data_IF_414801574389
#
_entry.id   IF_414801574389
#
_cell.length_a   1.000
_cell.length_b   1.000
_cell.length_c   1.000
_cell.angle_alpha   90.00
_cell.angle_beta   90.00
_cell.angle_gamma   90.00
#
_symmetry.space_group_name_H-M   'P 1'
#
loop_
_entity.id
_entity.type
_entity.pdbx_description
1 polymer ?
#
# COMPACT_ATOMS: atom_id res chain seq x y z
N UNK A 1 17.80 -16.80 -4.44
CA UNK A 1 18.65 -16.62 -3.29
C UNK A 1 17.15 -17.45 -2.45
N UNK A 2 17.11 -16.24 -1.43
CA UNK A 2 16.20 -17.15 -0.23
C UNK A 2 15.05 -15.69 -0.04
N UNK A 3 14.16 -15.48 -0.38
CA UNK A 3 13.50 -14.38 1.01
C UNK A 3 13.68 -14.57 2.13
N UNK A 4 13.81 -13.06 2.53
CA UNK A 4 14.41 -12.78 4.06
C UNK A 4 13.24 -12.70 4.49
N UNK A 5 13.34 -12.98 5.91
CA UNK A 5 12.15 -13.40 6.62
C UNK A 5 12.03 -11.79 7.03
N UNK A 6 11.34 -10.91 7.70
CA UNK A 6 10.92 -9.89 8.42
C UNK A 6 10.32 -10.32 9.92
N UNK A 7 9.40 -10.70 9.88
CA UNK A 7 8.34 -11.42 10.93
C UNK A 7 8.13 -12.90 10.93
N UNK A 8 8.07 -13.47 12.11
CA UNK A 8 7.37 -15.29 12.15
C UNK A 8 6.45 -15.48 13.24
N UNK A 9 6.17 -14.55 13.89
CA UNK A 9 4.80 -14.58 14.34
C UNK A 9 3.62 -13.43 14.20
N UNK A 10 3.08 -13.11 12.87
CA UNK A 10 1.96 -12.43 12.78
C UNK A 10 0.82 -13.36 12.82
N UNK A 11 -0.31 -12.15 13.10
CA UNK A 11 -1.51 -12.63 12.87
C UNK A 11 -2.00 -13.61 11.71
N UNK A 12 -2.72 -14.97 11.97
CA UNK A 12 -3.27 -15.36 11.02
C UNK A 12 -4.26 -14.81 9.98
N UNK A 13 -4.99 -13.47 10.30
CA UNK A 13 -5.64 -13.06 9.37
C UNK A 13 -5.18 -11.57 8.83
N UNK A 14 -3.76 -11.39 8.59
CA UNK A 14 -3.05 -10.38 8.02
C UNK A 14 -3.70 -9.47 6.46
N UNK A 15 -4.39 -10.22 5.50
CA UNK A 15 -4.81 -9.57 4.78
C UNK A 15 -6.64 -9.28 4.71
N UNK A 16 -7.12 -10.41 5.46
CA UNK A 16 -8.71 -9.64 6.34
C UNK A 16 -8.67 -8.01 7.18
N UNK A 17 -7.40 -8.23 8.10
CA UNK A 17 -7.35 -7.24 8.67
C UNK A 17 -6.56 -5.65 8.44
N UNK A 18 -6.05 -5.53 6.64
CA UNK A 18 -5.23 -4.46 6.19
C UNK A 18 -3.94 -4.23 7.01
N UNK A 19 -3.55 -5.76 7.71
CA UNK A 19 -2.59 -5.71 9.24
C UNK A 19 -1.10 -5.56 9.08
N UNK A 20 -0.72 -5.39 7.65
CA UNK A 20 0.48 -5.19 7.29
C UNK A 20 0.89 -4.05 6.25
N UNK A 21 1.70 -3.31 6.67
CA UNK A 21 2.32 -2.08 5.92
C UNK A 21 3.43 -1.29 5.56
N UNK A 22 4.07 -0.85 4.67
CA UNK A 22 5.36 -0.68 4.26
C UNK A 22 6.38 -2.01 3.28
N UNK A 23 7.30 -2.06 3.41
CA UNK A 23 8.34 -1.26 4.23
C UNK A 23 8.34 0.06 3.45
N UNK A 24 8.42 1.37 4.97
CA UNK A 24 8.77 2.75 4.65
C UNK A 24 10.47 3.24 4.95
N UNK A 25 10.79 3.82 3.88
CA UNK A 25 11.96 3.74 3.86
C UNK A 25 12.67 4.95 3.99
N UNK A 26 13.63 5.60 5.52
CA UNK A 26 14.04 6.96 5.94
C UNK A 26 15.30 6.77 4.48
N UNK A 27 15.88 6.08 4.11
CA UNK A 27 17.03 6.23 3.37
C UNK A 27 17.19 4.85 2.67
N UNK A 28 18.37 4.58 1.89
CA UNK A 28 18.65 3.37 1.33
C UNK A 28 18.95 2.17 1.74
N UNK A 29 18.88 2.22 3.32
CA UNK A 29 19.56 1.47 4.21
C UNK A 29 18.79 1.04 5.38
N UNK A 30 17.90 2.10 5.63
CA UNK A 30 17.19 1.98 6.91
C UNK A 30 15.18 1.84 6.64
N UNK A 31 14.46 1.17 6.61
CA UNK A 31 12.93 0.89 6.63
C UNK A 31 12.39 0.05 7.52
N UNK A 32 11.00 0.37 7.76
CA UNK A 32 10.39 -0.39 8.98
C UNK A 32 9.42 -0.86 8.35
N UNK A 33 8.75 -1.88 8.39
CA UNK A 33 7.35 -2.80 8.32
C UNK A 33 6.88 -2.55 9.37
N UNK A 34 5.48 -1.94 9.41
CA UNK A 34 4.56 -2.25 10.31
C UNK A 34 3.23 -3.21 10.19
N UNK A 35 3.14 -4.15 11.38
CA UNK A 35 2.42 -5.20 10.84
C UNK A 35 1.37 -5.37 12.43
N UNK A 36 0.31 -6.32 12.50
CA UNK A 36 -0.01 -7.38 13.27
C UNK A 36 0.84 -8.72 14.23
N UNK A 37 0.95 -8.97 15.19
CA UNK A 37 1.90 -9.73 15.59
C UNK A 37 0.59 -10.94 15.77
N UNK A 38 0.79 -12.21 16.65
CA UNK A 38 0.01 -13.36 16.61
C UNK A 38 -1.22 -13.40 17.72
N UNK A 39 -0.78 -12.01 18.73
CA UNK A 39 -2.09 -12.21 19.68
C UNK A 39 -3.19 -10.57 19.26
N UNK A 40 -2.61 -9.57 18.37
CA UNK A 40 -3.03 -8.72 17.57
C UNK A 40 -2.25 -7.46 18.18
N UNK A 41 -0.62 -7.27 19.14
CA UNK A 41 -0.33 -6.37 19.22
C UNK A 41 0.30 -5.68 18.44
N UNK A 42 -0.07 -4.32 17.99
CA UNK A 42 0.88 -3.14 17.07
C UNK A 42 2.38 -3.43 17.04
N UNK A 43 3.22 -3.92 15.68
CA UNK A 43 4.53 -4.05 15.99
C UNK A 43 5.08 -3.16 14.88
N UNK A 44 6.22 -2.60 15.07
CA UNK A 44 7.24 -2.84 13.84
C UNK A 44 8.01 -3.14 13.95
N UNK A 45 9.07 -3.84 12.46
CA UNK A 45 10.09 -4.82 12.05
C UNK A 45 10.69 -3.11 11.45
N UNK A 46 12.47 -3.25 11.65
CA UNK A 46 12.81 -2.35 11.70
C UNK A 46 14.63 -3.38 11.28
N UNK A 47 14.36 -2.34 10.04
CA UNK A 47 16.20 -2.75 9.10
C UNK A 47 17.33 -1.62 9.09
N UNK A 48 18.15 -1.68 9.17
CA UNK A 48 19.43 -0.32 9.32
C UNK A 48 20.58 -1.29 7.59
N UNK A 49 19.86 -1.83 7.73
CA UNK A 49 20.95 -2.98 6.46
C UNK A 49 20.43 -3.49 5.09
N UNK A 50 19.74 -2.21 4.86
CA UNK A 50 18.59 -2.84 3.83
C UNK A 50 17.78 -3.76 3.06
N UNK A 51 17.54 -4.14 4.54
CA UNK A 51 16.22 -5.51 4.42
C UNK A 51 16.95 -6.66 4.69
N UNK A 52 18.47 -6.99 5.42
CA UNK A 52 19.48 -7.80 5.45
C UNK A 52 18.81 -8.64 6.34
N UNK A 53 18.43 -7.94 7.87
CA UNK A 53 18.12 -8.39 9.18
C UNK A 53 17.16 -7.40 9.85
N UNK A 54 16.19 -8.31 10.33
CA UNK A 54 15.01 -7.00 10.87
C UNK A 54 14.70 -7.65 12.10
N UNK A 55 14.41 -6.43 13.26
CA UNK A 55 14.16 -6.56 14.77
C UNK A 55 13.20 -5.91 15.10
N UNK A 56 11.76 -6.75 15.62
CA UNK A 56 10.83 -6.54 15.77
C UNK A 56 10.88 -5.86 16.86
N UNK A 57 9.62 -4.56 17.23
CA UNK A 57 9.53 -3.91 18.65
C UNK A 57 8.27 -3.28 18.67
N UNK A 58 8.08 -3.71 20.12
CA UNK A 58 6.31 -3.16 19.74
C UNK A 58 5.53 -2.12 19.96
N UNK A 59 5.28 -1.47 19.07
CA UNK A 59 4.08 -0.15 18.68
C UNK A 59 3.12 0.14 20.21
N UNK A 60 2.42 -0.55 20.33
CA UNK A 60 1.01 -0.53 21.26
C UNK A 60 1.08 -1.99 21.88
N UNK A 61 0.36 -1.94 22.96
CA UNK A 61 -0.44 -3.27 23.56
C UNK A 61 -1.93 -2.79 23.08
N UNK A 62 -2.45 -3.52 22.29
CA UNK A 62 -3.66 -3.64 21.24
C UNK A 62 -3.76 -5.40 21.17
N UNK A 63 -5.06 -5.28 21.14
CA UNK A 63 -5.48 -6.24 20.18
C UNK A 63 -6.09 -5.59 18.82
N UNK A 64 -5.24 -5.07 17.94
CA UNK A 64 -5.37 -4.06 16.71
C UNK A 64 -6.48 -5.36 15.92
N UNK A 65 -7.39 -4.79 15.61
CA UNK A 65 -8.35 -5.16 14.61
C UNK A 65 -7.99 -4.65 12.96
N UNK A 66 -8.28 -3.54 12.99
CA UNK A 66 -7.51 -3.15 11.41
C UNK A 66 -6.60 -1.80 11.62
N UNK A 67 -5.78 -1.75 10.58
CA UNK A 67 -4.68 -0.66 10.37
C UNK A 67 -4.28 0.06 9.27
N UNK A 68 -4.54 1.21 9.45
CA UNK A 68 -3.95 2.10 8.60
C UNK A 68 -2.52 2.91 8.25
N UNK A 69 -2.01 3.21 7.78
CA UNK A 69 -0.67 3.98 7.62
C UNK A 69 -0.68 5.11 6.35
N UNK A 70 -0.20 6.33 6.69
CA UNK A 70 0.21 6.98 6.03
C UNK A 70 1.80 7.52 6.34
N UNK A 71 2.97 7.39 5.50
CA UNK A 71 3.99 8.06 5.64
C UNK A 71 3.91 8.99 5.28
N UNK A 72 4.75 10.00 6.19
CA UNK A 72 5.03 11.47 5.57
C UNK A 72 5.25 12.16 4.82
N UNK A 73 6.14 10.74 3.33
CA UNK A 73 6.84 11.55 2.40
C UNK A 73 5.88 10.73 0.49
N UNK A 74 4.49 10.22 1.50
CA UNK A 74 3.70 10.19 0.94
C UNK A 74 2.61 11.53 0.37
N UNK A 75 2.47 12.19 1.21
CA UNK A 75 1.88 13.76 0.81
C UNK A 75 3.28 14.45 0.15
N UNK A 76 2.62 15.23 -1.32
CA UNK A 76 3.99 16.20 -2.14
C UNK A 76 4.21 17.02 -1.30
N UNK A 77 5.24 17.16 -1.34
CA UNK A 77 6.52 18.34 -0.57
C UNK A 77 6.62 17.81 0.88
N UNK A 78 6.17 17.12 1.72
CA UNK A 78 6.94 16.83 3.07
C UNK A 78 7.92 15.86 3.07
N UNK A 79 8.78 16.29 3.67
CA UNK A 79 9.96 15.57 4.25
C UNK A 79 10.40 15.06 5.31
N UNK A 80 9.03 14.88 6.11
CA UNK A 80 9.27 14.43 7.44
C UNK A 80 9.40 12.72 7.20
N UNK A 81 9.44 12.19 8.68
CA UNK A 81 9.95 10.88 8.64
C UNK A 81 8.77 10.06 9.68
N UNK A 82 7.67 10.16 9.60
CA UNK A 82 6.69 9.96 10.77
C UNK A 82 5.82 8.99 9.69
N UNK A 83 5.72 7.74 9.89
CA UNK A 83 4.71 7.04 10.08
C UNK A 83 3.24 7.82 10.67
N UNK A 84 1.86 7.65 9.92
CA UNK A 84 1.19 8.19 10.70
C UNK A 84 -0.11 6.76 11.35
N UNK A 85 -0.18 6.33 12.06
CA UNK A 85 -0.91 4.53 12.33
C UNK A 85 -2.27 5.25 13.23
N UNK A 86 -3.19 4.59 12.20
CA UNK A 86 -4.67 4.59 13.04
C UNK A 86 -5.15 3.43 12.88
N UNK A 87 -5.84 2.88 13.75
CA UNK A 87 -5.96 1.35 14.08
C UNK A 87 -7.54 1.22 15.38
N UNK A 88 -7.96 0.08 15.28
CA UNK A 88 -8.84 -0.30 16.15
C UNK A 88 -7.99 -1.03 17.10
N UNK A 89 -9.11 -0.84 18.69
CA UNK A 89 -8.40 -1.71 19.79
C UNK A 89 -8.97 -2.38 20.43
N UNK A 90 -9.36 -3.41 20.68
CA UNK A 90 -10.95 -3.97 21.15
C UNK A 90 -10.02 -4.36 22.72
N UNK A 91 -8.95 -4.05 23.67
CA UNK A 91 -9.01 -3.94 24.99
C UNK A 91 -9.64 -2.58 25.70
N UNK A 92 -10.57 -2.64 25.55
CA UNK A 92 -11.04 -1.45 27.10
C UNK A 92 -12.09 -1.10 26.59
N UNK A 93 -12.83 -0.99 25.83
CA UNK A 93 -14.58 -0.28 25.17
C UNK A 93 -13.68 0.06 23.70
N UNK A 94 -13.75 -0.78 22.70
CA UNK A 94 -13.19 -0.52 21.34
C UNK A 94 -13.22 0.36 20.89
N UNK A 95 -12.06 1.15 20.51
CA UNK A 95 -11.49 2.58 20.34
C UNK A 95 -11.03 2.79 18.85
N UNK A 96 -11.15 3.92 18.54
CA UNK A 96 -10.19 4.35 17.52
C UNK A 96 -9.09 4.94 17.75
N UNK A 97 -7.75 4.72 17.78
CA UNK A 97 -6.10 5.28 18.56
C UNK A 97 -5.73 5.62 17.22
N UNK A 98 -4.77 6.52 17.24
CA UNK A 98 -3.62 7.21 16.63
C UNK A 98 -2.64 7.14 17.35
N UNK A 99 -1.14 6.96 16.29
CA UNK A 99 0.33 7.25 16.80
C UNK A 99 1.04 7.08 16.06
N UNK A 100 2.13 7.72 16.23
CA UNK A 100 3.22 7.68 15.09
C UNK A 100 4.57 6.85 15.14
N UNK A 101 5.07 6.71 14.37
CA UNK A 101 6.27 6.08 14.32
C UNK A 101 7.47 6.84 13.36
N UNK A 102 8.46 6.90 13.56
CA UNK A 102 9.56 7.84 12.89
C UNK A 102 10.98 6.96 12.40
N UNK A 103 10.42 6.55 11.30
CA UNK A 103 11.46 5.75 10.16
C UNK A 103 13.15 6.40 10.54
N UNK A 104 13.23 7.19 10.78
CA UNK A 104 14.51 7.66 11.03
C UNK A 104 15.29 7.10 11.90
N UNK A 105 14.84 6.94 13.35
CA UNK A 105 15.05 6.44 14.38
C UNK A 105 14.27 4.93 15.08
N UNK A 106 13.09 5.03 14.96
CA UNK A 106 11.97 3.67 15.20
C UNK A 106 11.56 4.49 16.67
N UNK A 107 11.68 5.47 16.74
CA UNK A 107 10.66 6.33 17.59
C UNK A 107 9.44 6.09 18.01
N UNK A 108 8.64 5.53 19.15
CA UNK A 108 7.46 5.74 18.76
C UNK A 108 6.51 6.94 19.42
N UNK A 109 5.75 7.82 19.31
CA UNK A 109 4.85 8.65 19.74
C UNK A 109 3.75 8.64 20.62
N UNK A 110 3.17 9.31 21.33
CA UNK A 110 2.07 9.19 22.14
C UNK A 110 1.00 8.40 21.75
N UNK A 111 0.18 7.00 21.89
CA UNK A 111 -1.00 7.15 21.74
C UNK A 111 -1.71 7.96 22.30
N UNK A 112 -3.21 8.20 20.84
CA UNK A 112 -4.10 8.94 21.34
C UNK A 112 -5.39 8.52 20.93
N UNK A 113 -6.73 8.76 21.28
CA UNK A 113 -7.59 8.54 21.19
C UNK A 113 -8.60 9.96 19.88
N UNK A 114 -9.22 8.91 18.94
CA UNK A 114 -9.60 9.92 17.79
C UNK A 114 -11.28 9.82 17.83
N UNK A 115 -11.50 8.62 18.33
CA UNK A 115 -12.56 8.45 18.80
C UNK A 115 -12.92 7.30 20.30
N UNK A 116 -13.71 7.60 20.84
CA UNK A 116 -13.84 7.07 22.50
C UNK A 116 -15.81 6.29 22.27
N UNK A 117 -16.20 6.71 21.19
CA UNK A 117 -17.96 6.15 21.41
C UNK A 117 -18.07 5.07 20.49
N UNK A 118 -17.55 4.73 19.89
CA UNK A 118 -18.01 3.06 18.88
C UNK A 118 -18.48 2.46 19.47
N UNK A 119 -19.38 2.00 18.73
CA UNK A 119 -20.34 0.49 19.61
C UNK A 119 -20.49 -0.30 18.24
N UNK A 120 -19.32 -1.24 18.40
CA UNK A 120 -19.38 -1.99 17.17
C UNK A 120 -19.26 -3.56 17.51
N UNK A 121 -19.11 -4.59 16.78
CA UNK A 121 -19.19 -6.11 17.18
C UNK A 121 -17.73 -6.45 16.30
N UNK A 122 -17.39 -7.78 16.72
CA UNK A 122 -15.93 -8.39 17.30
C UNK A 122 -15.01 -8.60 16.06
N UNK A 123 -15.92 -8.52 14.71
CA UNK A 123 -15.16 -9.00 13.33
C UNK A 123 -14.08 -8.80 12.79
N UNK A 124 -12.81 -8.39 12.43
CA UNK A 124 -11.82 -8.06 12.06
C UNK A 124 -12.26 -7.28 10.18
N UNK A 125 -13.04 -8.48 9.71
CA UNK A 125 -13.55 -8.41 8.29
C UNK A 125 -14.73 -7.70 8.03
N UNK A 126 -15.10 -6.97 9.28
CA UNK A 126 -16.60 -5.88 9.03
C UNK A 126 -15.79 -4.41 9.27
N UNK A 127 -14.54 -4.26 9.61
CA UNK A 127 -14.12 -2.77 9.88
C UNK A 127 -12.95 -2.21 9.11
N UNK A 128 -12.91 -1.32 8.46
CA UNK A 128 -12.40 -0.38 7.68
C UNK A 128 -12.18 0.61 8.01
N UNK A 129 -10.88 1.06 7.85
CA UNK A 129 -10.13 2.14 8.45
C UNK A 129 -9.06 2.88 7.10
N UNK A 130 -8.76 4.42 7.11
CA UNK A 130 -8.01 4.65 6.29
C UNK A 130 -7.51 5.89 6.76
N UNK A 131 -6.29 6.33 6.71
CA UNK A 131 -6.05 7.71 7.01
C UNK A 131 -5.00 8.01 6.16
N UNK A 132 -5.02 9.24 6.09
CA UNK A 132 -4.21 10.28 4.90
C UNK A 132 -3.65 11.44 6.00
N UNK A 133 -2.64 12.19 5.10
CA UNK A 133 -2.11 13.62 5.69
C UNK A 133 -2.36 14.56 4.53
N UNK A 134 -3.43 15.78 4.33
CA UNK A 134 -3.14 16.49 3.87
C UNK A 134 -2.32 17.71 3.69
N UNK A 135 -2.18 18.43 2.16
CA UNK A 135 -1.37 19.00 1.92
C UNK A 135 -0.72 20.03 2.69
N UNK A 136 -1.71 20.74 3.26
CA UNK A 136 -1.13 21.63 4.78
C UNK A 136 -0.87 20.66 5.58
N UNK A 137 -0.72 19.36 6.22
CA UNK A 137 -0.56 19.27 7.55
C UNK A 137 -1.36 18.23 8.10
N UNK A 138 -3.26 18.14 7.84
CA UNK A 138 -3.91 17.87 8.98
C UNK A 138 -4.06 16.45 8.53
N UNK A 139 -4.22 15.69 9.52
CA UNK A 139 -4.82 14.16 9.37
C UNK A 139 -6.01 14.27 9.44
N UNK A 140 -6.54 13.34 8.35
CA UNK A 140 -7.97 12.84 8.19
C UNK A 140 -7.95 11.27 8.55
N UNK A 141 -8.57 11.05 9.70
CA UNK A 141 -9.01 9.31 9.81
C UNK A 141 -10.58 8.75 9.39
N UNK A 142 -10.93 8.01 8.43
CA UNK A 142 -12.31 7.70 8.29
C UNK A 142 -11.99 5.96 8.24
N UNK A 143 -13.12 5.49 9.10
CA UNK A 143 -13.48 3.97 9.11
C UNK A 143 -15.14 4.18 9.09
N UNK A 144 -15.03 2.64 9.10
CA UNK A 144 -16.29 1.83 9.10
C UNK A 144 -16.34 0.98 10.38
N UNK A 145 -17.70 0.69 10.80
CA UNK A 145 -17.96 -0.73 11.71
C UNK A 145 -19.30 -1.43 11.10
N UNK A 146 -19.46 -2.10 11.85
CA UNK A 146 -21.00 -2.88 11.19
C UNK A 146 -21.99 -1.92 12.08
N UNK A 147 -21.88 -1.21 12.70
CA UNK A 147 -22.93 0.07 13.10
C UNK A 147 -22.85 1.77 12.76
N UNK A 148 -21.23 1.75 12.48
CA UNK A 148 -20.90 3.66 12.43
C UNK A 148 -20.45 3.57 11.40
N UNK A 149 -19.86 4.79 11.11
CA UNK A 149 -19.52 5.30 10.13
C UNK A 149 -18.82 6.44 10.80
N UNK A 150 -17.58 6.67 10.28
CA UNK A 150 -17.52 8.41 11.19
C UNK A 150 -16.26 8.79 10.29
N UNK A 151 -15.82 9.98 10.74
CA UNK A 151 -14.79 11.05 9.97
C UNK A 151 -14.21 11.50 10.78
N UNK A 152 -13.26 11.87 11.04
CA UNK A 152 -12.01 12.67 12.23
C UNK A 152 -11.00 13.05 11.52
N UNK A 153 -10.93 14.73 11.83
CA UNK A 153 -9.54 15.57 11.31
C UNK A 153 -8.99 16.04 12.61
N UNK A 154 -7.61 16.22 12.38
CA UNK A 154 -6.82 16.88 13.40
C UNK A 154 -5.99 18.06 12.69
N UNK A 155 -5.93 19.27 13.25
CA UNK A 155 -5.00 19.91 12.69
C UNK A 155 -4.00 20.59 13.51
N UNK A 156 -3.71 19.65 14.64
CA UNK A 156 -2.73 20.09 16.07
C UNK A 156 -1.67 18.51 15.40
N UNK A 157 -1.44 18.21 14.53
CA UNK A 157 -0.65 16.97 14.42
C UNK A 157 -0.91 15.28 15.43
N UNK A 158 -2.37 15.47 15.40
CA UNK A 158 -3.23 14.71 15.40
C UNK A 158 -3.04 14.86 17.28
N UNK A 159 -3.11 15.52 17.98
CA UNK A 159 -3.19 15.81 19.32
C UNK A 159 -4.76 15.81 19.56
N UNK A 160 -5.51 16.45 18.70
CA UNK A 160 -6.60 16.40 19.02
C UNK A 160 -7.39 16.42 18.00
N UNK A 161 -8.42 15.74 18.39
CA UNK A 161 -9.27 14.75 16.96
C UNK A 161 -10.99 15.61 16.89
N UNK A 162 -11.68 16.16 16.14
CA UNK A 162 -12.69 16.51 15.80
C UNK A 162 -13.38 15.70 14.31
N UNK A 163 -14.80 15.27 15.10
CA UNK A 163 -15.85 14.90 13.91
C UNK A 163 -16.03 15.80 12.62
N UNK A 164 -15.88 14.84 11.68
CA UNK A 164 -16.73 15.70 10.04
C UNK A 164 -17.15 14.72 9.48
N UNK A 165 -17.70 15.38 8.06
CA UNK A 165 -18.54 14.44 7.48
C UNK A 165 -17.73 13.30 7.14
N UNK A 166 -19.01 12.16 6.52
CA UNK A 166 -18.99 10.79 6.71
C UNK A 166 -18.31 10.90 5.45
N UNK A 167 -17.58 9.68 5.09
CA UNK A 167 -16.87 9.23 3.58
C UNK A 167 -17.83 8.27 2.93
N UNK A 168 -17.90 6.73 4.22
CA UNK A 168 -18.47 6.16 3.89
C UNK A 168 -20.17 6.19 3.61
N UNK A 169 -20.79 5.54 3.12
CA UNK A 169 -22.14 6.01 2.96
C UNK A 169 -23.28 4.80 3.19
N UNK A 170 -22.78 3.48 4.54
CA UNK A 170 -23.32 3.22 5.19
C UNK A 170 -22.32 2.16 6.37
N UNK A 171 -22.80 1.72 7.19
CA UNK A 171 -21.83 0.86 7.96
C UNK A 171 -21.88 -0.64 8.07
N UNK A 172 -23.08 -1.42 6.88
CA UNK A 172 -23.20 -2.36 6.48
C UNK A 172 -22.75 -2.83 5.27
N UNK A 173 -22.16 -2.23 4.70
CA UNK A 173 -21.75 -3.12 3.34
C UNK A 173 -20.25 -2.97 3.26
N UNK A 174 -19.23 -2.87 4.12
CA UNK A 174 -17.80 -3.05 4.44
C UNK A 174 -17.32 -2.65 3.11
N UNK A 175 -17.67 -1.57 2.62
CA UNK A 175 -17.15 -1.02 1.63
C UNK A 175 -15.17 -0.39 1.85
N UNK A 176 -14.51 -0.93 0.99
CA UNK A 176 -12.82 -0.23 1.10
C UNK A 176 -12.99 1.20 0.67
N UNK A 177 -11.98 1.88 1.43
CA UNK A 177 -12.07 3.21 1.38
C UNK A 177 -10.55 3.63 1.27
N UNK A 178 -9.58 3.68 0.25
CA UNK A 178 -8.33 4.54 0.87
C UNK A 178 -8.51 5.97 0.73
N UNK A 179 -7.71 6.83 1.44
CA UNK A 179 -7.32 8.16 1.42
C UNK A 179 -6.16 8.70 0.80
N UNK A 180 -6.54 10.43 0.74
CA UNK A 180 -4.96 10.53 -0.45
C UNK A 180 -5.42 12.23 -0.16
N UNK A 181 -4.06 12.90 -0.02
CA UNK A 181 -4.54 14.33 -0.16
C UNK A 181 -4.91 14.64 -1.30
N UNK A 182 -5.64 16.28 -1.81
CA UNK A 182 -6.14 16.35 -2.84
C UNK A 182 -5.27 17.56 -2.98
N UNK A 183 -4.90 18.21 -4.55
CA UNK A 183 -4.39 19.08 -5.05
C UNK A 183 -4.88 20.07 -5.40
N UNK A 184 -5.56 20.60 -4.48
CA UNK A 184 -6.39 21.27 -4.89
C UNK A 184 -5.98 22.60 -4.43
N UNK A 185 -6.65 24.20 -4.25
CA UNK A 185 -6.25 25.67 -4.49
C UNK A 185 -6.31 25.67 -2.54
N UNK A 186 -7.13 24.91 -2.10
CA UNK A 186 -7.14 24.37 -0.50
C UNK A 186 -6.34 23.11 -0.05
N UNK A 187 -5.17 23.60 0.70
CA UNK A 187 -4.28 22.47 0.58
C UNK A 187 -4.99 21.82 2.11
N UNK A 188 -5.97 21.59 3.09
CA UNK A 188 -7.01 21.02 3.46
C UNK A 188 -7.75 20.12 3.28
N UNK A 189 -7.82 20.13 1.74
CA UNK A 189 -8.77 18.95 1.21
C UNK A 189 -7.65 17.98 1.26
N UNK A 190 -9.29 16.89 1.06
CA UNK A 190 -8.69 14.89 0.84
C UNK A 190 -9.54 14.64 -0.44
N UNK A 191 -9.24 13.39 -1.22
CA UNK A 191 -9.95 12.73 -1.75
C UNK A 191 -10.09 11.18 -1.11
N UNK A 192 -10.91 10.32 -1.39
CA UNK A 192 -11.08 9.13 -1.43
C UNK A 192 -11.38 8.09 -2.59
N UNK A 193 -10.53 7.25 -2.62
CA UNK A 193 -10.50 6.23 -3.55
C UNK A 193 -11.77 5.12 -3.15
N UNK A 194 -12.95 4.95 -3.22
CA UNK A 194 -14.11 4.13 -2.78
C UNK A 194 -14.79 3.03 -3.19
N UNK A 195 -14.15 2.25 -2.98
CA UNK A 195 -14.97 0.84 -4.09
C UNK A 195 -16.52 0.41 -2.92
N UNK A 196 -17.61 0.88 -3.15
CA UNK A 196 -18.55 0.41 -3.41
C UNK A 196 -19.06 -0.86 -3.52
N UNK A 197 -19.19 -1.91 -2.76
CA UNK A 197 -19.25 -3.33 -2.93
C UNK A 197 -21.09 -3.76 -3.42
N UNK A 198 -21.43 -2.62 -3.25
CA UNK A 198 -23.32 -2.54 -3.54
C UNK A 198 -23.22 -2.78 -4.97
N UNK A 199 -22.77 -1.72 -5.67
CA UNK A 199 -22.45 -1.13 -6.43
C UNK A 199 -21.74 -1.67 -7.57
N UNK A 200 -20.70 -2.35 -7.03
CA UNK A 200 -19.77 -2.72 -7.97
C UNK A 200 -18.94 -1.90 -8.81
N UNK A 201 -18.42 -0.94 -7.75
CA UNK A 201 -17.97 0.31 -8.67
C UNK A 201 -17.05 0.68 -7.53
N UNK A 202 -16.13 1.39 -8.37
CA UNK A 202 -14.87 1.90 -7.82
C UNK A 202 -15.42 3.83 -8.05
N UNK A 203 -15.61 4.44 -6.92
CA UNK A 203 -15.75 5.90 -7.42
C UNK A 203 -14.82 6.90 -6.37
N UNK A 204 -14.86 8.22 -7.12
CA UNK A 204 -13.42 9.06 -6.16
C UNK A 204 -14.73 10.03 -5.89
N UNK A 205 -14.76 10.13 -4.52
CA UNK A 205 -14.73 11.14 -3.67
C UNK A 205 -13.96 12.34 -3.04
N UNK A 206 -14.92 13.44 -3.51
CA UNK A 206 -13.64 14.89 -3.02
C UNK A 206 -13.94 15.20 -1.92
N UNK A 207 -13.33 15.92 -0.49
CA UNK A 207 -13.36 16.62 0.51
C UNK A 207 -13.14 17.74 0.66
N UNK A 208 -14.01 18.69 1.17
CA UNK A 208 -13.98 20.26 0.80
C UNK A 208 -14.07 20.43 2.34
N UNK A 209 -13.06 20.61 2.70
CA UNK A 209 -12.72 21.20 4.45
C UNK A 209 -13.94 22.23 4.75
N UNK A 210 -13.63 23.34 3.71
CA UNK A 210 -14.36 24.76 4.22
C UNK A 210 -15.71 24.53 4.55
N UNK A 211 -16.36 23.31 3.67
CA UNK A 211 -17.70 23.43 3.39
C UNK A 211 -18.07 22.30 4.66
N UNK A 212 -17.06 21.74 5.04
CA UNK A 212 -16.91 19.39 5.56
C UNK A 212 -18.12 19.06 4.83
N UNK A 213 -17.86 18.58 3.86
CA UNK A 213 -19.03 17.67 2.62
C UNK A 213 -18.07 17.09 1.99
N UNK A 214 -18.45 15.99 1.72
CA UNK A 214 -17.87 14.44 0.26
C UNK A 214 -18.58 15.08 -0.79
N UNK A 215 -18.44 15.28 -1.70
CA UNK A 215 -18.69 15.08 -3.34
C UNK A 215 -18.44 13.73 -3.80
N UNK A 216 -19.17 13.09 -3.73
CA UNK A 216 -18.82 11.43 -4.71
C UNK A 216 -19.03 12.59 -6.19
N UNK A 217 -18.09 12.05 -7.45
CA UNK A 217 -17.93 12.53 -8.68
C UNK A 217 -18.49 11.43 -9.63
N UNK A 218 -19.40 11.67 -10.52
CA UNK A 218 -20.41 10.91 -11.04
C UNK A 218 -19.79 10.25 -12.07
N UNK A 219 -18.49 10.68 -12.31
CA UNK A 219 -17.75 9.55 -13.27
C UNK A 219 -17.23 8.28 -12.41
N UNK A 220 -17.33 7.41 -12.57
CA UNK A 220 -16.50 6.31 -11.81
C UNK A 220 -15.54 6.07 -11.91
N UNK A 221 -14.50 5.29 -11.40
CA UNK A 221 -13.08 5.32 -11.56
C UNK A 221 -13.42 3.51 -12.03
N UNK A 222 -13.78 2.85 -11.99
CA UNK A 222 -14.78 1.36 -12.11
C UNK A 222 -16.35 2.27 -11.91
N UNK A 223 -16.71 1.12 -13.35
CA UNK A 223 -18.33 0.86 -13.24
C UNK A 223 -18.62 -0.41 -13.01
N UNK A 224 -18.16 -1.53 -12.76
CA UNK A 224 -17.93 -2.65 -12.90
C UNK A 224 -17.12 -3.54 -11.91
N UNK A 225 -16.59 -2.85 -10.96
CA UNK A 225 -15.28 -3.65 -10.27
C UNK A 225 -15.85 -4.51 -9.59
N UNK A 226 -15.74 -5.73 -9.36
CA UNK A 226 -16.40 -6.81 -8.18
C UNK A 226 -15.27 -6.88 -7.13
N UNK A 227 -15.90 -6.48 -5.84
CA UNK A 227 -15.23 -6.39 -5.12
C UNK A 227 -14.93 -7.89 -3.75
N UNK A 228 -13.86 -8.26 -3.01
CA UNK A 228 -13.43 -9.26 -2.25
C UNK A 228 -13.52 -8.93 -0.65
N UNK A 229 -14.57 -8.90 -0.04
CA UNK A 229 -14.78 -8.46 1.29
C UNK A 229 -13.49 -8.83 2.39
N UNK A 230 -12.48 -9.19 1.78
CA UNK A 230 -11.43 -10.40 2.88
C UNK A 230 -10.22 -9.65 2.03
N UNK A 231 -9.92 -9.24 0.99
CA UNK A 231 -8.66 -9.06 0.07
C UNK A 231 -9.19 -7.60 -0.22
N UNK A 232 -8.21 -6.52 -0.45
CA UNK A 232 -8.39 -4.93 -0.55
C UNK A 232 -7.61 -5.65 -2.26
N UNK A 233 -8.04 -5.21 -2.98
CA UNK A 233 -7.79 -5.48 -4.63
C UNK A 233 -7.36 -3.50 -5.15
N UNK A 234 -7.50 -3.02 -4.20
CA UNK A 234 -7.00 -1.50 -4.63
C UNK A 234 -5.69 -1.25 -4.15
N UNK A 235 -4.74 -0.34 -4.75
CA UNK A 235 -4.45 0.59 -3.81
C UNK A 235 -4.05 1.45 -5.00
N UNK A 236 -3.14 2.94 -4.32
CA UNK A 236 -2.84 3.88 -5.06
C UNK A 236 -1.48 4.89 -4.74
N UNK A 237 -0.92 5.48 -5.26
CA UNK A 237 0.10 6.59 -5.44
C UNK A 237 0.15 7.95 -5.15
N UNK A 238 0.29 8.78 -4.78
CA UNK A 238 0.40 10.37 -5.13
C UNK A 238 1.99 10.28 -6.23
N UNK A 239 1.75 11.09 -7.46
CA UNK A 239 2.78 11.10 -7.79
C UNK A 239 2.79 12.59 -7.67
N UNK A 240 4.47 12.99 -7.04
CA UNK A 240 4.76 14.33 -6.85
C UNK A 240 5.05 15.45 -7.75
N UNK A 241 5.36 15.19 -9.28
CA UNK A 241 5.39 16.07 -10.02
C UNK A 241 4.41 16.71 -10.38
N UNK A 242 2.73 16.35 -10.53
CA UNK A 242 1.81 16.74 -10.35
C UNK A 242 0.61 16.69 -9.86
N UNK A 243 0.77 15.90 -8.74
CA UNK A 243 -0.03 15.64 -7.79
C UNK A 243 -1.13 14.93 -7.97
N UNK A 244 -0.93 14.00 -8.97
CA UNK A 244 -1.93 13.19 -9.30
C UNK A 244 -1.73 11.97 -8.45
N UNK A 245 -3.18 11.18 -8.55
CA UNK A 245 -2.72 9.98 -7.99
C UNK A 245 -3.21 8.52 -9.13
N UNK A 246 -2.00 8.30 -8.98
CA UNK A 246 -2.39 6.92 -9.98
C UNK A 246 -2.68 5.34 -9.12
N UNK A 247 -3.65 5.32 -9.80
CA UNK A 247 -4.58 3.60 -9.16
C UNK A 247 -4.20 2.18 -10.11
N UNK A 248 -4.43 1.34 -9.15
CA UNK A 248 -4.54 -0.26 -9.97
C UNK A 248 -5.50 -1.07 -8.94
N UNK A 249 -5.88 -1.88 -9.73
CA UNK A 249 -7.42 -2.58 -9.29
C UNK A 249 -7.83 -3.82 -9.45
N UNK A 250 -7.85 -4.42 -9.13
CA UNK A 250 -8.59 -5.81 -10.18
C UNK A 250 -9.97 -5.78 -10.53
N UNK A 251 -10.77 -5.84 -11.53
CA UNK A 251 -11.83 -5.94 -11.94
C UNK A 251 -12.66 -6.49 -11.65
N UNK A 252 -12.04 -8.11 -11.14
CA UNK A 252 -12.92 -9.46 -10.96
C UNK A 252 -12.52 -9.44 -9.93
N UNK A 253 -12.84 -10.65 -9.33
CA UNK A 253 -12.07 -11.64 -7.89
C UNK A 253 -11.98 -13.10 -8.62
N UNK A 254 -10.43 -12.87 -9.09
CA UNK A 254 -9.67 -14.24 -9.11
C UNK A 254 -10.64 -15.07 -10.39
N UNK A 255 -11.03 -14.38 -11.77
CA UNK A 255 -11.41 -15.20 -12.49
C UNK A 255 -10.49 -14.89 -14.05
N UNK A 256 -11.18 -15.89 -14.85
CA UNK A 256 -10.61 -15.98 -16.43
C UNK A 256 -10.59 -14.47 -16.77
N UNK A 257 -11.70 -13.43 -16.66
CA UNK A 257 -12.27 -12.06 -16.91
C UNK A 257 -11.08 -11.14 -16.18
N UNK A 258 -10.74 -11.30 -15.26
CA UNK A 258 -9.98 -10.41 -14.23
C UNK A 258 -8.95 -9.81 -15.11
N UNK A 259 -8.78 -8.48 -14.93
CA UNK A 259 -8.05 -7.47 -15.14
C UNK A 259 -7.55 -6.55 -14.77
N UNK A 260 -5.91 -6.71 -14.54
CA UNK A 260 -5.35 -5.71 -13.48
C UNK A 260 -5.12 -4.57 -13.70
N UNK A 261 -6.47 -3.24 -13.79
CA UNK A 261 -7.16 -1.95 -14.53
C UNK A 261 -5.96 -1.34 -14.00
N UNK A 262 -5.69 0.42 -14.44
CA UNK A 262 -5.07 1.23 -14.29
C UNK A 262 -6.05 2.83 -14.77
N UNK A 263 -5.93 3.57 -13.43
CA UNK A 263 -6.07 5.13 -13.94
C UNK A 263 -5.26 6.01 -12.99
N UNK A 264 -5.53 7.44 -14.19
CA UNK A 264 -4.78 8.82 -13.58
C UNK A 264 -5.99 9.54 -12.82
N UNK A 265 -5.46 9.69 -11.81
CA UNK A 265 -6.91 10.53 -11.05
C UNK A 265 -6.21 12.15 -11.14
N UNK A 266 -6.95 13.04 -11.87
CA UNK A 266 -6.74 14.80 -11.56
C UNK A 266 -7.63 15.15 -10.12
N UNK A 267 -7.03 15.31 -8.62
CA UNK A 267 -7.66 15.50 -7.93
C UNK A 267 -7.62 17.10 -7.52
N UNK A 268 -7.59 18.16 -8.69
CA UNK A 268 -7.54 19.29 -8.42
C UNK A 268 -8.71 20.42 -8.49
N UNK A 269 -9.61 19.84 -8.24
CA UNK A 269 -11.14 20.29 -8.37
C UNK A 269 -12.26 19.36 -7.65
N UNK A 270 -13.06 20.03 -6.41
CA UNK A 270 -14.09 19.12 -6.35
C UNK A 270 -14.90 18.83 -6.93
N UNK A 271 -15.60 19.76 -7.94
CA UNK A 271 -16.46 20.13 -9.38
C UNK A 271 -16.44 19.04 -10.10
N UNK A 272 -15.08 18.80 -10.46
CA UNK A 272 -14.40 18.33 -11.50
C UNK A 272 -13.61 17.85 -12.08
N UNK A 273 -12.74 16.58 -10.59
CA UNK A 273 -11.82 16.21 -11.00
C UNK A 273 -11.67 15.21 -12.18
N UNK A 274 -11.12 14.77 -12.72
CA UNK A 274 -10.65 13.58 -13.70
C UNK A 274 -10.50 12.00 -13.63
N UNK A 275 -10.84 11.20 -14.03
CA UNK A 275 -10.17 10.10 -14.27
C UNK A 275 -9.95 9.78 -15.70
N UNK A 276 -8.85 9.52 -15.87
CA UNK A 276 -8.73 8.66 -17.16
C UNK A 276 -7.68 7.39 -16.82
N UNK A 277 -8.63 6.50 -17.90
CA UNK A 277 -8.27 5.18 -17.90
C UNK A 277 -7.14 5.39 -18.75
N UNK A 278 -5.92 4.09 -18.19
CA UNK A 278 -4.66 3.64 -18.75
C UNK A 278 -4.82 2.65 -19.13
N UNK A 279 -3.59 1.91 -19.20
CA UNK A 279 -3.35 0.36 -19.65
C UNK A 279 -3.07 -0.22 -19.07
N UNK A 280 -4.21 -1.70 -18.76
CA UNK A 280 -4.10 -2.85 -17.79
C UNK A 280 -2.98 -2.98 -17.81
N UNK A 281 -2.71 -3.81 -16.67
CA UNK A 281 -1.39 -4.30 -16.27
C UNK A 281 -1.26 -5.62 -17.11
N UNK A 282 -2.08 -6.39 -16.61
CA UNK A 282 -2.39 -7.57 -17.23
C UNK A 282 -4.00 -7.61 -17.80
N UNK A 283 -3.97 -8.70 -18.58
CA UNK A 283 -5.56 -8.75 -19.10
C UNK A 283 -6.02 -10.04 -19.15
N UNK A 284 -7.25 -10.67 -18.73
CA UNK A 284 -7.74 -11.57 -18.53
C UNK A 284 -6.98 -12.60 -18.14
N UNK A 285 -6.65 -12.66 -16.46
CA UNK A 285 -5.39 -13.00 -15.89
C UNK A 285 -5.98 -13.62 -14.86
N UNK A 286 -6.31 -14.69 -14.97
CA UNK A 286 -7.06 -16.00 -13.60
C UNK A 286 -5.87 -16.21 -12.39
N UNK A 287 -5.79 -16.26 -11.34
CA UNK A 287 -5.31 -16.71 -10.32
C UNK A 287 -4.10 -15.31 -9.84
N UNK A 288 -4.73 -14.52 -9.69
CA UNK A 288 -4.14 -13.49 -9.77
C UNK A 288 -5.39 -12.55 -8.79
N UNK A 289 -4.08 -11.97 -7.56
CA UNK A 289 -5.30 -11.13 -6.15
C UNK A 289 -3.85 -10.22 -5.50
N UNK A 290 -4.32 -8.86 -5.14
CA UNK A 290 -3.55 -7.90 -4.27
C UNK A 290 -3.00 -7.38 -5.05
N UNK A 291 -3.00 -5.58 -4.89
CA UNK A 291 -1.73 -4.59 -5.36
C UNK A 291 -1.54 -3.89 -4.11
N UNK A 292 -0.30 -3.27 -4.61
CA UNK A 292 0.49 -2.54 -4.41
C UNK A 292 1.45 -1.42 -5.35
N UNK A 293 1.14 -0.33 -5.09
CA UNK A 293 1.28 0.90 -6.06
C UNK A 293 2.86 1.41 -5.34
N UNK A 294 3.87 1.68 -6.23
CA UNK A 294 4.81 2.42 -5.91
C UNK A 294 5.36 3.55 -6.85
N UNK A 295 5.51 4.91 -6.68
CA UNK A 295 5.78 5.68 -7.20
C UNK A 295 7.43 6.16 -7.26
N UNK A 296 8.10 5.65 -8.10
CA UNK A 296 9.74 6.64 -8.05
C UNK A 296 9.80 7.92 -7.75
N UNK A 297 9.82 9.20 -7.32
CA UNK A 297 9.56 10.59 -7.45
C UNK A 297 10.47 11.18 -7.94
N UNK A 298 11.57 10.42 -8.25
CA UNK A 298 13.01 11.09 -9.03
C UNK A 298 12.46 11.09 -10.69
N UNK A 299 11.88 9.94 -11.15
CA UNK A 299 11.51 9.88 -12.52
C UNK A 299 10.45 9.75 -13.02
N UNK A 300 9.47 9.23 -11.90
CA UNK A 300 8.00 9.00 -12.37
C UNK A 300 7.72 7.92 -12.36
N UNK A 301 8.81 6.88 -11.98
CA UNK A 301 8.41 5.35 -12.63
C UNK A 301 7.59 4.69 -11.68
N UNK A 302 6.63 3.52 -12.04
CA UNK A 302 5.45 3.15 -11.32
C UNK A 302 5.75 1.87 -11.26
N UNK A 303 5.35 1.10 -10.39
CA UNK A 303 5.96 0.16 -10.17
C UNK A 303 4.46 -0.78 -9.69
N UNK A 304 3.64 -1.92 -10.34
CA UNK A 304 2.81 -2.43 -9.71
C UNK A 304 3.21 -3.72 -9.23
N UNK A 305 3.13 -4.09 -8.11
CA UNK A 305 3.39 -5.65 -7.42
C UNK A 305 2.27 -6.16 -7.33
N UNK A 306 1.82 -7.67 -7.72
CA UNK A 306 0.32 -8.20 -7.31
C UNK A 306 0.84 -9.85 -6.74
N UNK A 307 -0.03 -10.19 -6.80
CA UNK A 307 -0.03 -12.09 -6.44
C UNK A 307 -0.22 -12.59 -7.53
N UNK A 308 0.12 -13.94 -8.13
CA UNK A 308 -0.20 -14.34 -9.35
C UNK A 308 0.18 -16.08 -9.33
N UNK A 309 -0.42 -17.00 -9.68
CA UNK A 309 0.04 -18.09 -10.06
C UNK A 309 -0.32 -19.55 -9.77
N UNK A 310 -0.37 -20.40 -9.98
CA UNK A 310 -0.91 -21.72 -9.46
C UNK A 310 -2.16 -22.01 -9.45
N UNK A 311 -2.86 -21.90 -8.32
CA UNK A 311 -4.10 -21.51 -7.41
C UNK A 311 -4.45 -20.72 -6.59
N UNK A 312 -5.09 -19.34 -6.49
CA UNK A 312 -5.13 -18.60 -5.81
C UNK A 312 -6.28 -18.90 -5.07
N UNK A 313 -6.46 -19.15 -3.40
CA UNK A 313 -5.11 -18.61 -2.86
C UNK A 313 -4.19 -19.65 -2.23
N UNK A 314 -3.68 -20.93 -2.71
CA UNK A 314 -3.20 -21.65 -2.03
C UNK A 314 -1.62 -22.09 -2.76
N UNK A 315 -1.45 -21.12 -3.60
CA UNK A 315 0.19 -21.44 -4.32
C UNK A 315 0.41 -20.07 -5.56
N UNK A 316 0.45 -18.88 -4.74
CA UNK A 316 1.08 -17.89 -5.63
C UNK A 316 2.42 -17.45 -5.56
N UNK A 317 2.80 -16.90 -6.48
CA UNK A 317 3.93 -15.82 -6.41
C UNK A 317 4.27 -13.92 -6.44
N UNK A 318 4.71 -13.78 -5.93
CA UNK A 318 5.33 -11.70 -6.21
C UNK A 318 6.23 -11.81 -7.12
N UNK A 319 4.84 -11.01 -7.82
CA UNK A 319 5.56 -10.29 -9.43
C UNK A 319 5.13 -8.51 -9.43
N UNK A 320 6.00 -8.29 -10.73
CA UNK A 320 5.10 -7.09 -10.32
C UNK A 320 5.70 -6.30 -12.00
N UNK A 321 5.28 -5.28 -12.44
CA UNK A 321 5.61 -4.36 -14.09
C UNK A 321 5.90 -2.97 -13.46
N UNK A 322 7.09 -2.44 -14.14
CA UNK A 322 7.29 -1.24 -14.14
C UNK A 322 6.67 -0.42 -15.74
N UNK A 323 6.20 0.50 -15.02
CA UNK A 323 6.27 1.90 -16.53
C UNK A 323 6.78 2.77 -16.06
N UNK A 324 7.27 3.30 -17.51
CA UNK A 324 8.26 4.65 -17.46
C UNK A 324 7.77 5.80 -17.63
N UNK A 325 6.41 5.60 -18.24
CA UNK A 325 5.57 6.61 -18.85
C UNK A 325 4.22 6.97 -18.39
N UNK A 326 4.08 6.67 -17.00
CA UNK A 326 3.10 7.02 -16.31
C UNK A 326 1.63 5.99 -16.69
N UNK A 327 2.01 5.06 -16.96
CA UNK A 327 1.27 3.35 -17.37
C UNK A 327 0.26 3.83 -18.58
N UNK A 328 1.24 4.48 -19.32
CA UNK A 328 0.99 4.07 -21.15
C UNK A 328 1.33 2.70 -21.43
N UNK A 329 2.23 1.93 -21.03
CA UNK A 329 3.21 0.60 -21.12
C UNK A 329 3.52 0.22 -20.34
N UNK A 330 3.42 -0.93 -20.47
CA UNK A 330 4.31 -2.39 -19.16
C UNK A 330 5.34 -2.46 -19.67
N UNK A 331 6.50 -2.34 -19.30
CA UNK A 331 7.46 -3.64 -18.72
C UNK A 331 7.44 -5.02 -18.94
N UNK A 332 8.56 -5.62 -19.46
CA UNK A 332 7.88 -7.11 -19.07
C UNK A 332 7.26 -7.93 -17.74
N UNK A 333 6.56 -8.78 -16.99
CA UNK A 333 6.44 -9.26 -15.60
C UNK A 333 7.95 -9.72 -15.14
N UNK A 334 8.45 -8.84 -14.17
CA UNK A 334 9.21 -9.80 -13.18
C UNK A 334 8.89 -10.48 -12.36
N UNK A 335 9.43 -11.60 -12.09
CA UNK A 335 9.48 -12.12 -10.77
C UNK A 335 10.41 -11.39 -9.13
N UNK A 336 9.28 -11.63 -8.63
CA UNK A 336 10.27 -10.81 -6.97
C UNK A 336 10.36 -11.82 -5.98
N UNK A 337 9.64 -12.59 -5.65
CA UNK A 337 9.46 -13.70 -4.74
C UNK A 337 10.51 -14.61 -5.23
N UNK A 338 11.30 -15.24 -4.37
CA UNK A 338 12.64 -16.22 -4.44
C UNK A 338 12.26 -17.73 -4.14
N UNK A 339 11.46 -17.69 -2.96
CA UNK A 339 10.92 -18.88 -2.53
C UNK A 339 10.09 -20.00 -3.89
N UNK A 340 9.71 -20.73 -3.66
CA UNK A 340 8.63 -21.92 -4.01
C UNK A 340 7.05 -20.91 -3.89
N UNK A 341 6.54 -20.74 -5.24
CA UNK A 341 5.55 -20.30 -4.86
C UNK A 341 4.15 -21.27 -3.38
N UNK A 342 3.67 -19.93 -2.91
CA UNK A 342 3.13 -20.54 -1.42
C UNK A 342 1.61 -19.39 -1.46
N UNK A 343 1.48 -19.86 -0.37
CA UNK A 343 -0.29 -19.22 0.02
C UNK A 343 0.02 -18.24 0.06
N UNK A 344 0.53 -16.78 -0.48
CA UNK A 344 0.70 -15.44 -0.19
C UNK A 344 -0.78 -14.75 -0.31
N UNK A 345 -0.96 -13.71 0.79
CA UNK A 345 -2.19 -12.89 0.91
C UNK A 345 -2.48 -12.25 1.02
N UNK A 346 -0.87 -11.14 1.11
CA UNK A 346 -0.98 -9.90 0.97
C UNK A 346 0.38 -9.15 0.80
N UNK A 347 0.34 -8.26 -0.06
CA UNK A 347 1.61 -7.83 -0.71
C UNK A 347 1.56 -5.96 -0.87
N UNK A 348 2.44 -5.44 -0.03
CA UNK A 348 2.38 -3.73 0.33
C UNK A 348 4.20 -3.60 -0.48
N UNK A 349 4.03 -2.21 -0.67
CA UNK A 349 5.28 -1.89 -0.79
C UNK A 349 5.78 -0.70 -0.59
N UNK A 350 5.05 -0.01 0.36
CA UNK A 350 4.89 1.64 0.87
C UNK A 350 4.39 2.40 -0.97
N UNK A 351 4.33 3.52 -0.74
CA UNK A 351 3.58 4.13 -2.05
C UNK A 351 5.23 5.06 -2.49
N UNK A 352 5.90 5.04 -1.85
CA UNK A 352 6.77 5.79 -2.13
C UNK A 352 8.02 6.32 -1.21
N UNK A 353 9.35 6.21 -1.40
CA UNK A 353 10.78 6.77 -0.42
C UNK A 353 10.98 8.58 -0.58
N UNK A 354 10.06 8.74 -1.72
CA UNK A 354 10.36 10.50 -1.61
C UNK A 354 11.94 11.14 -2.36
N UNK A 355 11.94 12.00 -1.63
CA UNK A 355 13.15 12.56 -2.49
C UNK A 355 14.19 12.25 -1.39
N UNK A 356 14.58 11.45 -0.32
CA UNK A 356 15.77 11.12 0.15
C UNK A 356 16.44 9.42 -0.46
N UNK A 357 15.46 8.46 -1.12
CA UNK A 357 15.67 7.08 -1.75
C UNK A 357 15.07 6.63 -0.89
N UNK A 358 15.46 5.15 -1.17
CA UNK A 358 15.47 4.62 -0.19
C UNK A 358 15.07 2.92 -1.29
N UNK A 359 13.90 2.19 -1.08
CA UNK A 359 13.79 0.95 -1.78
C UNK A 359 12.75 0.86 -2.47
N UNK A 360 12.28 0.34 -3.68
CA UNK A 360 11.21 -0.42 -3.89
C UNK A 360 11.56 -1.90 -3.52
N UNK A 361 10.62 -2.61 -2.17
CA UNK A 361 11.00 -3.97 -2.27
C UNK A 361 9.58 -4.27 -1.38
N UNK A 362 8.86 -4.96 -1.80
CA UNK A 362 7.28 -4.94 -1.70
C UNK A 362 7.95 -5.89 -0.29
N UNK A 363 7.02 -6.39 0.43
CA UNK A 363 6.94 -7.10 1.32
C UNK A 363 5.60 -7.81 1.22
N UNK A 364 5.68 -9.23 1.90
CA UNK A 364 4.19 -10.13 1.76
C UNK A 364 4.57 -11.60 2.82
N UNK A 365 2.93 -11.08 2.59
CA UNK A 365 2.69 -12.13 3.82
C UNK A 365 2.16 -13.87 3.60
N UNK A 366 2.57 -15.09 3.89
CA UNK A 366 2.68 -16.31 3.86
C UNK A 366 1.61 -16.45 5.04
N UNK A 367 0.29 -17.49 4.51
CA UNK A 367 -0.41 -17.09 5.05
C UNK A 367 -0.53 -18.59 6.64
N UNK A 368 -0.37 -19.79 6.03
CA UNK A 368 -0.34 -20.73 6.52
C UNK A 368 1.07 -21.06 7.37
N UNK A 369 2.24 -20.18 7.45
CA UNK A 369 3.42 -20.43 8.31
C UNK A 369 3.22 -18.88 8.92
N UNK A 370 2.25 -18.05 8.69
CA UNK A 370 2.05 -16.76 9.43
C UNK A 370 3.36 -15.89 9.67
N UNK A 371 3.82 -15.65 8.11
CA UNK A 371 5.47 -15.13 8.16
C UNK A 371 5.22 -13.72 7.15
N UNK A 372 5.96 -12.52 7.27
CA UNK A 372 6.68 -11.62 6.49
C UNK A 372 7.55 -11.57 5.72
N UNK A 373 7.80 -11.88 4.72
CA UNK A 373 8.63 -11.65 3.90
C UNK A 373 9.10 -10.37 2.87
N UNK A 374 10.46 -10.05 2.49
CA UNK A 374 10.63 -8.87 1.37
C UNK A 374 11.63 -10.17 1.04
N UNK A 375 12.23 -9.32 -0.62
CA UNK A 375 13.53 -10.14 -1.07
C UNK A 375 14.54 -9.17 -1.31
N UNK A 376 15.65 -9.54 -0.94
CA UNK A 376 16.88 -8.27 -1.02
C UNK A 376 17.84 -8.60 -2.25
N UNK A 377 17.22 -10.04 -3.14
CA UNK A 377 17.82 -9.85 -4.33
C UNK A 377 17.44 -9.37 -5.40
N UNK A 378 16.02 -8.99 -5.66
CA UNK A 378 15.54 -8.45 -6.55
C UNK A 378 14.56 -7.49 -5.93
N UNK A 379 14.76 -6.56 -4.99
CA UNK A 379 14.95 -4.99 -4.44
C UNK A 379 15.40 -4.00 -5.67
N UNK A 380 15.06 -2.59 -5.72
CA UNK A 380 15.24 -2.21 -6.84
C UNK A 380 15.73 -1.02 -5.55
N UNK A 381 17.23 -0.28 -5.64
CA UNK A 381 17.55 0.37 -4.46
C UNK A 381 17.33 2.08 -5.77
N UNK A 382 16.24 3.05 -4.98
CA UNK A 382 15.82 4.05 -5.33
C UNK A 382 17.02 4.78 -4.89
N UNK A 383 17.71 5.62 -5.62
CA UNK A 383 18.87 7.00 -5.27
C UNK A 383 18.04 7.90 -4.68
N UNK A 384 18.50 8.98 -3.71
CA UNK A 384 18.36 10.09 -3.31
C UNK A 384 18.35 10.93 -4.64
N UNK A 385 17.44 11.91 -4.61
CA UNK A 385 17.01 13.17 -5.78
C UNK A 385 18.54 14.08 -5.49
N UNK A 386 19.10 14.52 -6.51
CA UNK A 386 20.63 15.23 -6.60
C UNK A 386 21.68 14.20 -5.93
N UNK A 387 21.22 12.95 -6.13
CA UNK A 387 22.62 11.96 -6.18
C UNK A 387 23.47 11.79 -7.57
N UNK A 388 24.82 12.25 -7.71
CA UNK A 388 25.18 11.91 -9.09
C UNK A 388 24.94 10.28 -9.73
N UNK A 389 24.35 10.48 -10.46
CA UNK A 389 23.58 9.32 -11.23
C UNK A 389 24.54 8.30 -11.63
N UNK A 390 25.06 7.77 -10.53
CA UNK A 390 25.50 6.05 -10.69
C UNK A 390 24.63 5.45 -11.76
N UNK A 391 25.55 4.94 -12.22
CA UNK A 391 25.07 3.68 -13.53
C UNK A 391 23.90 3.17 -12.76
N UNK A 392 22.66 3.51 -13.50
CA UNK A 392 21.71 2.69 -13.46
C UNK A 392 21.86 1.12 -13.12
N UNK A 393 22.05 0.40 -12.05
CA UNK A 393 22.20 -0.85 -11.42
C UNK A 393 21.12 -1.79 -12.62
N UNK A 394 21.91 -2.03 -13.64
CA UNK A 394 20.79 -3.53 -14.76
C UNK A 394 20.42 -4.28 -14.08
N UNK A 395 19.49 -4.20 -13.87
CA UNK A 395 18.65 -5.72 -13.79
C UNK A 395 19.91 -6.83 -13.72
N UNK A 396 20.57 -7.38 -13.04
CA UNK A 396 21.14 -8.62 -13.07
C UNK A 396 20.33 -9.80 -13.35
N UNK A 397 20.21 -9.76 -15.37
CA UNK A 397 19.35 -11.39 -15.38
C UNK A 397 19.77 -11.90 -15.47
N UNK A 398 19.91 -13.06 -14.31
CA UNK A 398 20.75 -14.13 -14.41
C UNK A 398 20.96 -14.77 -15.90
N UNK A 399 21.07 -14.63 -16.99
CA UNK A 399 21.46 -15.45 -17.93
C UNK A 399 22.78 -16.26 -17.75
N UNK A 400 21.38 -17.65 -17.70
CA UNK A 400 22.08 -18.83 -17.65
C UNK A 400 22.80 -19.46 -18.40
N UNK A 401 24.10 -19.84 -18.81
CA UNK A 401 24.60 -19.51 -20.02
C UNK A 401 24.44 -20.76 -20.34
N UNK A 402 23.28 -21.03 -21.20
CA UNK A 402 23.20 -22.30 -22.11
C UNK A 402 24.41 -22.76 -23.41
N UNK A 403 25.51 -22.78 -22.65
CA UNK A 403 26.54 -23.19 -23.32
C UNK A 403 27.26 -24.49 -23.52
N UNK A 404 26.35 -25.39 -24.60
CA UNK A 404 27.06 -26.64 -24.90
C UNK A 404 27.87 -26.51 -25.77
N UNK A 405 29.08 -26.21 -25.70
CA UNK A 405 30.38 -25.95 -26.95
C UNK A 405 31.27 -27.33 -26.91
N UNK A 406 30.81 -28.41 -27.04
CA UNK A 406 31.58 -29.51 -27.43
C UNK A 406 32.33 -29.21 -28.85
N UNK A 407 33.31 -30.43 -28.99
CA UNK A 407 33.95 -30.33 -30.44
C UNK A 407 34.65 -29.33 -31.14
N UNK A 408 35.88 -29.05 -31.70
CA UNK A 408 36.62 -30.40 -31.69
C UNK A 408 38.40 -30.18 -32.18
N UNK A 409 39.36 -30.82 -31.95
CA UNK A 409 40.80 -30.50 -31.81
C UNK A 409 41.32 -30.67 -33.30
N UNK A 410 41.60 -30.47 -33.66
CA UNK A 410 43.01 -30.98 -34.69
C UNK A 410 44.34 -31.02 -34.47
N UNK A 411 44.99 -32.24 -34.45
CA UNK A 411 45.76 -33.05 -34.64
C UNK A 411 46.87 -32.45 -35.90
N UNK A 412 48.10 -31.90 -35.98
CA UNK A 412 49.20 -31.69 -37.14
C UNK A 412 49.04 -30.59 -37.82
N UNK A 413 49.71 -29.40 -38.01
CA UNK A 413 51.32 -30.54 -38.61
C UNK A 413 52.55 -29.54 -38.92
N UNK A 414 53.72 -30.44 -39.33
CA UNK A 414 55.26 -29.58 -38.78
C UNK A 414 55.87 -29.25 -37.85
#
# INVERSE_FOLDING_TARGET
MVDTLVENTVTADLDERNGAFGPYWSDVSTGEQIHQDDVGNLMHARTTDKGASWTTTQIAVASALQVACWYDRETPGDTGTLVHIAFFDLIGDDFVFYITLDVSDGTIGTKRTVDSTITGGFFPADHRIAITKTVSGNLIVAFSTLTEVECYRSDDAGVTWTDRADVFETATEKDWCLLFPAAMADDDDACAMFWDRSANAITLKMYDESANTWTEFATAIAATAVDDAIHMNMDGAVRHSDSHILVAWHSDDDTTGDDLQTADLTVDSIASPTVTAKTNVVTNQAESAQVAVFINQQNDDVYVAYLKGGTWTSTVDVVYHLSDDGMATWGTEQAYSESVADDFRLVHAGRTVGNAGGRYQPSFYDDDQTDIYVNETNDIEIAAAGAPAGQPTQHRTQGIPTGSGYRDRPIRWN
#
